data_IF_648653302373
#
_entry.id   IF_648653302373
#
_cell.length_a   1.000
_cell.length_b   1.000
_cell.length_c   1.000
_cell.angle_alpha   90.00
_cell.angle_beta   90.00
_cell.angle_gamma   90.00
#
_symmetry.space_group_name_H-M   'P 1'
#
loop_
_entity.id
_entity.type
_entity.pdbx_description
1 polymer ?
#
# COMPACT_ATOMS: atom_id res chain seq x y z
N UNK A 1 24.97 -3.06 -31.63
CA UNK A 1 24.93 -1.56 -31.77
C UNK A 1 23.59 -1.11 -30.97
N UNK A 2 23.12 -1.72 -31.24
CA UNK A 2 21.92 -1.05 -30.34
C UNK A 2 21.58 -0.54 -29.18
N UNK A 3 22.00 -1.56 -28.49
CA UNK A 3 22.76 -0.90 -26.63
C UNK A 3 23.42 0.38 -26.61
N UNK A 4 24.54 0.77 -27.21
CA UNK A 4 24.95 1.83 -26.95
C UNK A 4 24.50 3.30 -27.09
N UNK A 5 23.65 3.29 -28.32
CA UNK A 5 22.84 4.71 -28.26
C UNK A 5 22.05 4.87 -27.36
N UNK A 6 21.42 3.97 -26.47
CA UNK A 6 20.83 4.45 -25.26
C UNK A 6 21.29 4.71 -24.06
N UNK A 7 22.46 4.25 -23.85
CA UNK A 7 23.18 5.02 -22.89
C UNK A 7 24.30 6.34 -23.05
N UNK A 8 24.16 6.91 -24.37
CA UNK A 8 24.47 7.84 -24.14
C UNK A 8 23.29 8.99 -23.97
N UNK A 9 22.04 8.89 -24.65
CA UNK A 9 21.19 9.19 -24.31
C UNK A 9 20.64 9.78 -23.17
N UNK A 10 20.79 8.63 -22.32
CA UNK A 10 20.74 8.53 -20.64
C UNK A 10 21.57 10.13 -19.99
N UNK A 11 22.97 9.73 -20.36
CA UNK A 11 24.05 11.02 -19.69
C UNK A 11 23.35 12.02 -19.88
N UNK A 12 22.68 12.54 -21.26
CA UNK A 12 22.71 13.39 -21.75
C UNK A 12 21.36 14.17 -21.09
N UNK A 13 20.28 13.41 -20.48
CA UNK A 13 19.21 13.84 -19.88
C UNK A 13 20.13 14.25 -18.20
N UNK A 14 20.70 13.53 -18.03
CA UNK A 14 21.16 13.86 -16.21
C UNK A 14 21.72 15.08 -16.40
N UNK A 15 22.95 15.28 -17.00
CA UNK A 15 23.60 16.42 -17.38
C UNK A 15 22.47 17.95 -17.44
N UNK A 16 21.19 17.82 -17.97
CA UNK A 16 20.23 19.01 -18.13
C UNK A 16 19.42 18.81 -17.17
N UNK A 17 18.81 17.94 -16.07
CA UNK A 17 18.29 18.16 -15.11
C UNK A 17 19.39 18.33 -13.96
N UNK A 18 20.55 18.28 -13.69
CA UNK A 18 21.55 18.95 -12.59
C UNK A 18 21.57 20.28 -12.71
N UNK A 19 21.81 21.06 -14.86
CA UNK A 19 21.63 21.86 -14.75
C UNK A 19 20.55 22.93 -14.48
N UNK A 20 19.22 22.48 -14.55
CA UNK A 20 18.41 22.80 -14.03
C UNK A 20 17.96 23.41 -12.29
N UNK A 21 18.62 22.40 -12.07
CA UNK A 21 18.45 22.10 -10.45
C UNK A 21 19.43 23.39 -10.04
N UNK A 22 20.63 23.89 -10.36
CA UNK A 22 21.76 24.65 -10.17
C UNK A 22 20.70 25.88 -10.54
N UNK A 23 19.99 26.16 -11.63
CA UNK A 23 19.19 27.33 -11.90
C UNK A 23 18.30 27.64 -11.20
N UNK A 24 17.72 26.63 -10.62
CA UNK A 24 16.68 27.08 -9.53
C UNK A 24 16.92 27.35 -8.41
N UNK A 25 18.50 26.86 -7.58
CA UNK A 25 18.84 27.08 -6.63
C UNK A 25 19.54 28.66 -6.52
N UNK A 26 19.96 29.43 -7.63
CA UNK A 26 20.53 30.46 -7.88
C UNK A 26 18.96 31.79 -7.78
N UNK A 27 17.69 31.20 -8.11
CA UNK A 27 16.50 32.18 -8.08
C UNK A 27 16.18 32.14 -6.90
N UNK A 28 16.36 31.25 -5.86
CA UNK A 28 15.69 31.34 -4.58
C UNK A 28 16.50 32.42 -3.80
N UNK A 29 17.85 32.65 -3.98
CA UNK A 29 18.68 33.47 -3.68
C UNK A 29 18.32 35.07 -3.32
N UNK A 30 17.94 35.42 -4.12
CA UNK A 30 17.85 36.73 -5.06
C UNK A 30 16.44 37.42 -3.67
N UNK A 31 15.78 37.02 -3.19
CA UNK A 31 14.55 37.64 -2.95
C UNK A 31 14.07 37.32 -0.90
N UNK A 32 15.50 37.82 -0.86
CA UNK A 32 14.98 38.05 1.00
C UNK A 32 16.67 39.39 1.38
N UNK A 33 15.63 40.45 1.03
CA UNK A 33 16.15 41.79 1.39
C UNK A 33 15.15 42.86 1.09
N UNK A 34 14.51 43.37 2.54
CA UNK A 34 14.14 44.94 3.13
C UNK A 34 12.51 44.57 3.48
N UNK A 35 12.64 44.66 4.77
CA UNK A 35 12.37 45.88 5.41
C UNK A 35 10.47 46.13 6.15
N UNK A 36 10.74 45.88 7.35
CA UNK A 36 9.84 47.16 8.27
C UNK A 36 8.78 46.64 8.67
N UNK A 37 9.45 46.93 10.02
CA UNK A 37 8.67 47.54 10.94
C UNK A 37 7.28 47.76 11.55
N UNK A 38 6.80 47.29 13.13
CA UNK A 38 5.78 47.68 13.86
C UNK A 38 4.28 47.30 13.46
N UNK A 39 3.48 46.69 14.28
CA UNK A 39 2.71 47.43 15.69
C UNK A 39 2.32 46.60 16.71
N UNK A 40 2.22 46.60 17.54
CA UNK A 40 1.52 45.59 18.69
C UNK A 40 -0.25 46.33 18.81
N UNK A 41 -0.96 45.55 19.31
CA UNK A 41 -2.02 46.01 20.68
C UNK A 41 -2.92 44.37 20.70
N UNK A 42 -2.64 44.67 22.14
CA UNK A 42 -2.88 43.84 23.16
C UNK A 42 -4.42 44.19 23.39
N UNK A 43 -5.06 43.38 23.51
CA UNK A 43 -7.06 43.56 24.09
C UNK A 43 -7.45 42.22 24.47
N UNK A 44 -6.98 41.64 26.23
CA UNK A 44 -7.94 41.54 26.98
C UNK A 44 -9.27 40.74 26.61
N UNK A 45 -9.08 39.39 27.51
CA UNK A 45 -10.40 38.56 28.11
C UNK A 45 -11.19 39.83 28.74
N UNK A 46 -12.59 39.46 28.68
CA UNK A 46 -12.90 38.27 29.97
C UNK A 46 -13.22 37.26 30.08
N UNK A 47 -13.54 36.44 31.23
CA UNK A 47 -14.39 35.61 31.80
C UNK A 47 -15.66 35.77 32.36
N UNK A 48 -16.39 34.69 32.09
CA UNK A 48 -17.64 34.67 32.96
C UNK A 48 -18.31 32.94 33.14
N UNK A 49 -18.11 32.26 33.88
CA UNK A 49 -18.74 31.21 34.39
C UNK A 49 -20.22 31.88 35.67
N UNK A 50 -20.89 31.09 35.96
CA UNK A 50 -21.09 30.25 36.70
C UNK A 50 -22.51 29.13 36.68
N UNK A 51 -22.60 27.71 36.86
CA UNK A 51 -23.81 27.34 38.07
C UNK A 51 -24.66 27.11 37.30
N UNK A 52 -25.34 26.04 37.78
CA UNK A 52 -25.35 24.71 38.58
C UNK A 52 -26.70 23.93 38.50
N UNK A 53 -26.52 22.84 38.76
CA UNK A 53 -27.36 21.70 39.52
C UNK A 53 -28.83 21.82 38.87
N UNK A 54 -29.05 20.21 38.65
CA UNK A 54 -29.82 19.35 39.57
C UNK A 54 -29.85 17.66 39.13
N UNK A 55 -29.71 17.04 40.49
CA UNK A 55 -29.68 15.34 40.19
C UNK A 55 -31.52 15.47 40.26
N UNK A 56 -31.90 13.65 39.87
CA UNK A 56 -32.72 13.56 40.33
C UNK A 56 -32.72 11.87 39.72
N UNK A 57 -32.00 10.79 40.32
CA UNK A 57 -32.46 9.84 40.90
C UNK A 57 -33.41 8.90 40.63
N UNK A 58 -33.07 7.01 40.60
CA UNK A 58 -34.15 6.33 40.88
C UNK A 58 -34.56 5.23 39.37
N UNK A 59 -33.56 4.16 39.73
CA UNK A 59 -34.12 2.88 39.76
C UNK A 59 -34.95 1.82 38.86
N UNK A 60 -34.36 1.17 38.15
CA UNK A 60 -34.57 -0.31 38.52
C UNK A 60 -33.86 -1.55 37.21
N UNK A 61 -33.37 -2.15 37.78
CA UNK A 61 -32.78 -3.58 37.54
C UNK A 61 -34.08 -4.34 37.15
N UNK A 62 -34.41 -5.25 36.38
CA UNK A 62 -33.89 -7.14 36.47
C UNK A 62 -33.12 -7.36 35.61
N UNK A 63 -32.35 -8.11 36.35
CA UNK A 63 -31.89 -9.50 35.40
C UNK A 63 -32.27 -10.58 34.48
N UNK A 64 -31.28 -10.33 33.76
CA UNK A 64 -31.77 -11.22 32.17
C UNK A 64 -30.08 -12.12 31.79
N UNK A 65 -29.51 -13.21 32.41
CA UNK A 65 -28.78 -14.16 32.11
C UNK A 65 -28.28 -14.32 30.86
N UNK A 66 -26.92 -13.24 30.30
CA UNK A 66 -26.69 -13.49 28.85
C UNK A 66 -25.54 -14.34 29.45
N UNK A 67 -25.68 -15.59 28.50
CA UNK A 67 -24.52 -16.90 28.21
C UNK A 67 -23.17 -15.92 28.16
N UNK A 68 -22.36 -15.73 28.72
CA UNK A 68 -21.06 -15.37 28.32
C UNK A 68 -20.17 -16.66 27.40
N UNK A 69 -21.00 -16.73 25.92
CA UNK A 69 -20.00 -17.72 24.77
C UNK A 69 -18.68 -16.90 25.01
N UNK A 70 -17.96 -17.64 25.32
CA UNK A 70 -16.50 -17.85 24.51
C UNK A 70 -16.29 -18.26 23.63
N UNK A 71 -16.27 -17.30 22.52
CA UNK A 71 -15.78 -17.66 21.30
C UNK A 71 -14.61 -17.88 21.33
N UNK A 72 -13.39 -19.35 21.94
CA UNK A 72 -12.53 -19.48 21.37
C UNK A 72 -11.82 -19.90 20.16
N UNK A 73 -12.16 -19.41 19.23
CA UNK A 73 -11.85 -19.05 17.90
C UNK A 73 -10.77 -18.85 17.74
N UNK A 74 -9.64 -20.02 17.38
CA UNK A 74 -8.45 -20.20 16.93
C UNK A 74 -8.81 -21.24 15.94
N UNK A 75 -9.55 -20.22 14.66
CA UNK A 75 -9.45 -21.16 13.80
C UNK A 75 -8.42 -21.20 13.01
N UNK A 76 -7.35 -21.99 12.91
CA UNK A 76 -6.45 -22.42 12.05
C UNK A 76 -6.97 -22.72 10.82
N UNK A 77 -6.91 -21.56 10.14
CA UNK A 77 -7.96 -21.86 8.52
C UNK A 77 -6.42 -22.84 7.54
N UNK A 78 -7.46 -23.67 7.66
CA UNK A 78 -6.75 -24.36 6.57
C UNK A 78 -6.14 -23.89 5.05
N UNK A 79 -4.83 -24.46 4.67
CA UNK A 79 -4.03 -23.20 4.06
C UNK A 79 -5.25 -23.98 2.21
N UNK A 80 -5.65 -22.95 1.79
CA UNK A 80 -6.38 -23.05 0.97
C UNK A 80 -5.21 -23.35 -0.37
N UNK A 81 -5.97 -23.75 -1.74
CA UNK A 81 -5.09 -23.98 -2.89
C UNK A 81 -4.65 -22.68 -3.34
N UNK A 82 -3.71 -22.70 -3.81
CA UNK A 82 -3.23 -21.34 -4.40
C UNK A 82 -3.69 -20.99 -5.31
N UNK A 83 -4.61 -21.87 -6.55
CA UNK A 83 -5.35 -21.29 -7.26
C UNK A 83 -6.42 -20.51 -6.92
N UNK A 84 -7.26 -21.30 -5.74
CA UNK A 84 -8.17 -20.71 -5.15
C UNK A 84 -8.49 -19.45 -4.20
N UNK A 85 -6.78 -19.15 -3.80
CA UNK A 85 -6.59 -17.86 -2.75
C UNK A 85 -6.08 -16.93 -4.14
N UNK A 86 -5.55 -17.03 -5.47
CA UNK A 86 -5.81 -15.92 -6.60
C UNK A 86 -6.66 -15.82 -6.96
N UNK A 87 -7.91 -16.86 -7.33
CA UNK A 87 -9.04 -16.56 -7.74
C UNK A 87 -9.54 -15.51 -6.81
N UNK A 88 -9.47 -15.64 -5.36
CA UNK A 88 -10.52 -14.97 -4.21
C UNK A 88 -10.04 -13.65 -4.31
N UNK A 89 -8.50 -13.31 -4.41
CA UNK A 89 -8.10 -11.84 -4.55
C UNK A 89 -8.18 -11.53 -5.80
N UNK A 90 -8.25 -11.99 -7.50
CA UNK A 90 -8.90 -11.42 -8.25
C UNK A 90 -10.19 -11.34 -8.18
N UNK A 91 -11.46 -11.66 -7.61
CA UNK A 91 -12.55 -11.01 -7.55
C UNK A 91 -12.75 -10.22 -6.52
N UNK A 92 -12.10 -10.11 -4.98
CA UNK A 92 -11.95 -8.71 -4.88
C UNK A 92 -11.57 -7.46 -4.99
N UNK A 93 -10.58 -8.02 -6.06
CA UNK A 93 -9.73 -6.88 -7.06
C UNK A 93 -10.64 -6.00 -7.96
N UNK A 94 -11.79 -6.68 -7.82
CA UNK A 94 -13.08 -6.61 -9.47
C UNK A 94 -12.21 -6.96 -10.67
N UNK A 95 -11.76 -7.93 -10.67
CA UNK A 95 -11.03 -8.23 -12.18
C UNK A 95 -12.11 -8.71 -12.69
N UNK A 96 -11.81 -8.49 -13.79
CA UNK A 96 -13.03 -9.25 -15.03
C UNK A 96 -12.20 -11.11 -15.47
N UNK A 97 -13.40 -11.60 -15.88
CA UNK A 97 -13.14 -12.84 -16.56
C UNK A 97 -12.07 -13.05 -17.20
N UNK A 98 -11.68 -12.08 -18.11
CA UNK A 98 -11.01 -11.88 -19.44
C UNK A 98 -9.53 -11.69 -18.45
N UNK A 99 -9.15 -11.34 -17.44
CA UNK A 99 -7.89 -11.29 -16.61
C UNK A 99 -7.42 -12.89 -16.14
N UNK A 100 -6.56 -13.20 -16.39
CA UNK A 100 -5.47 -13.85 -15.49
C UNK A 100 -4.97 -13.74 -14.34
N UNK A 101 -4.26 -14.27 -13.22
CA UNK A 101 -3.44 -13.59 -12.19
C UNK A 101 -2.69 -14.98 -11.97
N UNK A 102 -1.61 -14.55 -11.80
CA UNK A 102 -0.44 -15.50 -10.98
C UNK A 102 -0.04 -14.69 -10.03
N UNK A 103 0.91 -15.00 -8.93
CA UNK A 103 2.26 -14.76 -8.43
C UNK A 103 3.09 -15.36 -9.09
N UNK A 104 4.57 -14.23 -9.40
CA UNK A 104 5.30 -14.10 -9.81
C UNK A 104 6.63 -14.54 -9.04
N UNK A 105 6.80 -13.57 -7.87
CA UNK A 105 7.90 -13.34 -7.16
C UNK A 105 8.15 -12.62 -5.89
N UNK A 106 8.77 -13.31 -4.84
CA UNK A 106 8.64 -12.07 -3.69
C UNK A 106 10.09 -11.25 -4.07
N UNK A 107 9.85 -9.62 -4.35
CA UNK A 107 10.93 -8.91 -4.04
C UNK A 107 11.35 -8.33 -2.91
N UNK A 108 12.71 -8.18 -2.12
CA UNK A 108 12.69 -7.45 -1.28
C UNK A 108 14.21 -6.22 -1.05
N UNK A 109 14.05 -5.29 -0.25
CA UNK A 109 15.07 -4.48 -0.01
C UNK A 109 14.59 -3.19 0.29
N UNK A 110 15.56 -1.92 0.81
CA UNK A 110 15.11 -0.75 0.89
C UNK A 110 14.39 0.37 0.27
N UNK A 111 14.19 -0.57 -1.15
CA UNK A 111 12.95 0.04 -1.69
C UNK A 111 12.33 -0.64 -2.61
N UNK A 112 11.16 -0.14 -3.03
CA UNK A 112 10.65 -0.59 -4.35
C UNK A 112 9.81 0.13 -4.98
N UNK A 113 10.03 -0.28 -6.63
CA UNK A 113 11.00 -0.78 -6.67
C UNK A 113 12.40 -0.51 -6.94
N UNK A 114 13.38 -1.30 -7.75
CA UNK A 114 14.60 -0.41 -6.47
C UNK A 114 15.79 -0.31 -8.13
N UNK A 115 14.97 0.51 -9.48
CA UNK A 115 14.92 1.00 -10.19
C UNK A 115 15.40 2.37 -9.84
N UNK A 116 16.59 2.63 -11.21
CA UNK A 116 17.47 3.82 -10.11
C UNK A 116 16.36 5.67 -10.36
N UNK A 117 15.30 5.09 -11.86
CA UNK A 117 14.63 6.59 -12.09
C UNK A 117 13.23 6.40 -11.99
N UNK A 118 12.84 5.44 -11.22
CA UNK A 118 11.84 5.03 -10.94
C UNK A 118 10.92 5.54 -9.37
N UNK A 119 9.70 5.88 -9.39
CA UNK A 119 8.96 6.48 -8.09
C UNK A 119 8.82 5.28 -7.66
N UNK A 120 9.78 5.34 -6.39
CA UNK A 120 9.83 4.13 -5.23
C UNK A 120 9.17 4.32 -3.78
N UNK A 121 8.74 3.16 -3.49
CA UNK A 121 8.69 3.15 -1.87
C UNK A 121 9.77 2.91 -1.05
N UNK A 122 10.32 3.92 -0.36
CA UNK A 122 11.54 3.29 0.56
C UNK A 122 11.11 2.35 1.40
N UNK A 123 11.99 2.05 2.43
CA UNK A 123 11.92 1.34 3.57
C UNK A 123 11.84 2.44 4.68
N UNK A 124 10.99 2.35 5.47
CA UNK A 124 10.64 3.18 7.09
C UNK A 124 12.05 2.36 7.65
N UNK A 125 12.30 3.73 8.88
CA UNK A 125 13.80 3.35 9.68
C UNK A 125 13.22 1.63 10.26
N UNK A 126 14.80 0.80 9.98
CA UNK A 126 14.80 -0.23 11.16
C UNK A 126 13.30 -1.26 10.20
N UNK A 127 13.11 -1.19 9.12
CA UNK A 127 12.41 -1.80 8.16
C UNK A 127 12.46 -2.32 6.50
N UNK A 128 12.68 -3.40 6.20
CA UNK A 128 12.52 -3.60 4.37
C UNK A 128 11.29 -3.06 4.34
N UNK A 129 11.53 -3.00 2.84
CA UNK A 129 10.58 -3.54 1.81
C UNK A 129 9.95 -4.38 1.25
N UNK A 130 9.00 -5.25 1.43
CA UNK A 130 8.96 -6.87 0.47
C UNK A 130 7.69 -6.36 -0.68
N UNK A 131 7.59 -6.43 -1.96
CA UNK A 131 6.82 -6.82 -2.54
C UNK A 131 6.99 -7.83 -3.17
N UNK A 132 4.99 -8.09 -3.13
CA UNK A 132 4.61 -9.17 -4.11
C UNK A 132 4.56 -9.05 -5.48
N UNK A 133 4.72 -9.55 -6.24
CA UNK A 133 4.67 -9.41 -7.76
C UNK A 133 3.65 -10.32 -8.11
N UNK A 134 2.90 -9.62 -9.17
CA UNK A 134 1.84 -10.26 -9.53
C UNK A 134 1.72 -10.16 -11.03
N UNK A 135 1.57 -11.38 -12.19
CA UNK A 135 1.26 -11.22 -13.64
C UNK A 135 -0.03 -10.82 -13.95
N UNK A 136 -0.71 -9.66 -14.28
CA UNK A 136 -2.11 -10.05 -15.11
C UNK A 136 -1.86 -10.10 -16.01
N UNK A 137 -2.57 -11.28 -17.05
CA UNK A 137 -2.69 -11.87 -18.59
C UNK A 137 -3.86 -11.28 -19.19
N UNK A 138 -3.99 -10.72 -20.22
CA UNK A 138 -4.93 -10.18 -20.54
C UNK A 138 -5.36 -11.88 -21.44
N UNK A 139 -6.12 -12.37 -21.55
CA UNK A 139 -6.07 -13.73 -22.28
C UNK A 139 -7.72 -13.80 -23.08
N UNK A 140 -8.02 -12.13 -23.13
CA UNK A 140 -8.74 -11.69 -24.70
C UNK A 140 -8.66 -11.53 -25.73
N UNK A 141 -8.73 -11.74 -26.96
CA UNK A 141 -8.53 -10.91 -28.11
C UNK A 141 -8.94 -9.45 -28.29
N UNK A 142 -9.49 -8.44 -27.27
CA UNK A 142 -9.45 -7.09 -26.96
C UNK A 142 -8.82 -6.51 -25.48
N UNK A 143 -8.43 -5.63 -25.94
CA UNK A 143 -7.93 -4.27 -24.78
C UNK A 143 -8.92 -4.58 -23.61
N UNK A 144 -7.74 -4.92 -22.60
CA UNK A 144 -8.79 -4.27 -21.04
C UNK A 144 -8.32 -3.28 -20.40
N UNK A 145 -8.79 -2.50 -19.98
CA UNK A 145 -8.63 -1.76 -18.73
C UNK A 145 -8.89 -2.16 -17.85
N UNK A 146 -8.28 -1.92 -16.46
CA UNK A 146 -8.06 -1.99 -14.91
C UNK A 146 -8.45 -0.97 -14.12
N UNK A 147 -9.13 -1.56 -13.14
CA UNK A 147 -9.65 -0.23 -12.56
C UNK A 147 -9.81 -1.38 -10.79
N UNK A 148 -8.57 -0.97 -10.53
CA UNK A 148 -9.17 -1.41 -8.73
C UNK A 148 -9.21 -0.62 -7.35
N UNK A 149 -9.38 0.27 -7.63
CA UNK A 149 -8.64 1.59 -6.83
C UNK A 149 -10.10 1.50 -6.09
N UNK A 150 -10.96 1.40 -6.57
CA UNK A 150 -12.37 1.02 -5.69
C UNK A 150 -12.78 0.09 -5.10
N UNK A 151 -11.63 -1.53 -4.96
CA UNK A 151 -11.73 -2.69 -3.80
C UNK A 151 -11.45 -2.60 -3.21
N UNK A 152 -12.12 -3.35 -1.86
CA UNK A 152 -12.19 -3.87 -0.56
C UNK A 152 -11.20 -4.93 -0.32
N UNK A 153 -10.33 -4.63 -1.26
CA UNK A 153 -9.49 -5.80 -1.26
C UNK A 153 -8.10 -6.05 0.06
N UNK A 154 -8.44 -6.94 1.24
CA UNK A 154 -7.51 -7.01 2.19
C UNK A 154 -6.00 -8.06 1.92
N UNK A 155 -5.30 -7.56 1.85
CA UNK A 155 -3.60 -8.17 1.67
C UNK A 155 -2.98 -8.49 2.53
N UNK A 156 -2.71 -9.37 3.16
CA UNK A 156 -1.26 -9.58 4.16
C UNK A 156 -0.48 -10.33 4.03
N UNK A 157 0.73 -10.24 4.41
CA UNK A 157 1.56 -11.42 4.54
C UNK A 157 2.00 -12.06 5.94
N UNK A 158 2.29 -13.29 5.96
CA UNK A 158 2.16 -13.54 6.93
C UNK A 158 4.18 -14.33 7.10
N UNK A 159 4.57 -14.17 8.06
CA UNK A 159 6.19 -14.59 8.09
C UNK A 159 5.94 -14.68 9.74
N UNK A 160 6.21 -15.96 10.24
CA UNK A 160 6.70 -16.51 11.64
C UNK A 160 5.66 -16.16 12.33
N UNK A 161 4.22 -16.59 11.68
CA UNK A 161 3.21 -16.02 12.61
C UNK A 161 2.80 -14.85 12.86
N UNK A 162 3.41 -14.17 12.30
CA UNK A 162 3.47 -12.19 12.68
C UNK A 162 2.52 -11.90 11.08
N UNK A 163 1.82 -11.14 11.55
CA UNK A 163 0.54 -10.68 10.01
C UNK A 163 1.16 -9.15 9.69
N UNK A 164 1.40 -8.83 8.53
CA UNK A 164 1.46 -7.40 8.01
C UNK A 164 0.54 -7.15 6.65
N UNK A 165 -0.12 -6.40 6.98
CA UNK A 165 -1.07 -5.27 6.29
C UNK A 165 -0.41 -4.65 4.78
N UNK A 166 -0.86 -4.71 3.35
CA UNK A 166 -0.41 -4.36 2.66
C UNK A 166 -0.30 -2.80 2.94
N UNK A 167 1.11 -1.82 2.69
CA UNK A 167 1.26 -0.69 2.59
C UNK A 167 0.42 -0.08 1.06
N UNK A 168 -0.71 0.95 1.79
CA UNK A 168 -1.11 2.48 0.43
C UNK A 168 0.59 2.71 -0.20
N UNK A 169 0.32 2.76 -1.21
CA UNK A 169 1.44 3.15 -2.29
C UNK A 169 0.74 4.20 -3.30
N UNK A 170 1.85 5.00 -3.82
CA UNK A 170 1.42 6.21 -5.29
C UNK A 170 2.21 5.53 -6.22
N UNK A 171 2.30 3.96 -6.26
CA UNK A 171 2.65 3.29 -7.79
C UNK A 171 1.84 3.23 -8.37
N UNK A 172 2.30 3.32 -9.76
CA UNK A 172 1.22 3.15 -10.74
C UNK A 172 0.59 1.14 -10.82
N UNK A 173 1.42 0.49 -10.13
CA UNK A 173 1.41 -1.24 -10.37
C UNK A 173 1.00 -1.33 -8.69
N UNK A 174 0.57 -0.72 -7.86
CA UNK A 174 0.16 -0.50 -6.67
C UNK A 174 -1.29 -1.77 -6.96
N UNK A 175 -1.58 -3.23 -6.99
CA UNK A 175 -2.58 -4.04 -6.75
C UNK A 175 -3.77 -3.50 -6.87
N UNK A 176 -3.81 -2.74 -5.54
CA UNK A 176 -4.61 -2.54 -5.13
C UNK A 176 -5.70 -0.91 -5.12
N UNK A 177 -4.34 -0.56 -6.51
CA UNK A 177 -4.94 1.31 -6.47
C UNK A 177 -4.41 1.59 -8.07
N UNK A 178 -5.05 0.20 -9.22
CA UNK A 178 -4.55 0.77 -10.55
C UNK A 178 -5.47 1.37 -10.80
N UNK A 179 -5.29 2.18 -11.66
CA UNK A 179 -6.05 3.22 -12.40
C UNK A 179 -5.94 3.56 -13.87
N UNK A 180 -6.98 3.15 -14.52
CA UNK A 180 -6.92 3.02 -15.71
C UNK A 180 -6.11 2.39 -16.52
N UNK A 181 -5.31 1.21 -16.30
CA UNK A 181 -3.91 0.57 -16.61
C UNK A 181 -4.80 -0.18 -17.46
N UNK A 182 -4.49 -0.66 -19.07
CA UNK A 182 -5.02 -0.92 -20.35
C UNK A 182 -3.83 -1.85 -20.71
N UNK A 183 -4.28 -3.33 -20.38
CA UNK A 183 -3.21 -4.56 -20.92
C UNK A 183 -3.95 -4.98 -22.14
N UNK A 184 -2.80 -4.57 -23.45
CA UNK A 184 -3.74 -5.01 -24.27
C UNK A 184 -3.81 -6.79 -24.47
N UNK A 185 -4.72 -7.01 -25.88
CA UNK A 185 -4.92 -8.32 -26.19
C UNK A 185 -3.72 -9.15 -25.53
N UNK A 186 -3.87 -10.61 -25.10
CA UNK A 186 -2.99 -11.50 -24.85
C UNK A 186 -1.41 -10.96 -24.34
N UNK A 187 -1.43 -9.72 -24.16
CA UNK A 187 -0.05 -8.93 -23.05
C UNK A 187 -0.50 -8.81 -21.79
N UNK A 188 0.57 -8.89 -20.93
CA UNK A 188 0.69 -8.82 -19.41
C UNK A 188 0.83 -7.62 -18.83
N UNK A 189 0.87 -7.64 -17.43
CA UNK A 189 1.13 -6.19 -16.73
C UNK A 189 1.26 -6.90 -15.54
N UNK A 190 2.82 -6.09 -14.75
CA UNK A 190 3.42 -6.43 -13.81
C UNK A 190 2.78 -5.88 -12.31
N UNK A 191 1.50 -6.02 -11.46
CA UNK A 191 0.85 -5.36 -10.41
C UNK A 191 1.57 -5.94 -9.03
N UNK A 192 2.17 -4.99 -8.11
CA UNK A 192 2.23 -5.46 -6.93
C UNK A 192 1.85 -5.45 -5.88
N UNK A 193 1.56 -6.27 -4.65
CA UNK A 193 1.14 -5.44 -3.02
C UNK A 193 2.46 -5.68 -2.45
N UNK A 194 2.93 -4.11 -2.11
CA UNK A 194 3.86 -3.73 -0.83
C UNK A 194 3.88 -3.68 0.36
N UNK A 195 4.70 -4.33 1.12
CA UNK A 195 4.84 -4.25 2.81
C UNK A 195 5.61 -3.67 3.16
N UNK A 196 5.72 -3.13 4.32
CA UNK A 196 6.97 -2.65 5.47
C UNK A 196 7.26 -3.74 6.84
N UNK A 197 8.24 -4.55 6.50
CA UNK A 197 8.51 -5.25 7.53
C UNK A 197 9.69 -5.10 8.16
N UNK A 198 9.69 -5.20 9.86
CA UNK A 198 10.91 -5.07 10.52
C UNK A 198 11.93 -6.00 9.76
N UNK A 199 13.56 -5.54 9.76
CA UNK A 199 14.42 -6.04 9.18
C UNK A 199 14.98 -7.49 10.01
N UNK A 200 14.14 -7.78 11.25
CA UNK A 200 14.15 -9.09 11.98
C UNK A 200 13.74 -10.13 10.99
N UNK A 201 12.76 -10.29 10.44
CA UNK A 201 12.03 -10.35 9.36
C UNK A 201 12.25 -11.06 8.10
N UNK A 202 13.31 -10.37 7.29
CA UNK A 202 14.02 -9.99 6.70
C UNK A 202 14.57 -11.73 5.99
N UNK A 203 15.00 -12.20 6.80
CA UNK A 203 15.81 -13.44 6.84
C UNK A 203 14.96 -14.73 6.70
N UNK A 204 14.11 -14.24 7.07
CA UNK A 204 12.49 -15.62 6.96
C UNK A 204 11.71 -15.44 6.10
N UNK A 205 11.87 -15.12 5.20
CA UNK A 205 11.13 -14.85 3.98
C UNK A 205 10.94 -15.66 3.07
N UNK A 206 11.43 -17.01 3.31
CA UNK A 206 11.19 -18.25 2.24
C UNK A 206 10.05 -18.53 2.97
N UNK A 207 9.57 -18.75 4.19
CA UNK A 207 8.40 -19.19 4.66
C UNK A 207 7.33 -18.31 4.78
N UNK A 208 6.90 -18.05 3.93
CA UNK A 208 6.14 -16.54 4.03
C UNK A 208 4.35 -17.28 3.76
N UNK A 209 3.55 -16.94 3.91
CA UNK A 209 1.94 -16.48 3.49
C UNK A 209 1.34 -15.29 2.98
N UNK A 210 0.66 -15.63 1.80
CA UNK A 210 -0.12 -14.79 1.62
C UNK A 210 -1.62 -15.01 1.90
N UNK A 211 -2.05 -13.86 2.90
CA UNK A 211 -3.71 -14.02 3.14
C UNK A 211 -4.47 -12.76 2.35
N UNK A 212 -5.17 -13.75 1.70
CA UNK A 212 -6.47 -12.77 1.05
C UNK A 212 -7.61 -12.46 1.56
N UNK A 213 -8.13 -11.04 1.89
CA UNK A 213 -9.64 -11.05 2.38
C UNK A 213 -10.32 -9.64 1.67
N UNK A 214 -11.78 -9.23 1.88
CA UNK A 214 -12.14 -8.03 2.01
C UNK A 214 -12.36 -7.56 3.58
N UNK A 215 -12.74 -6.36 3.65
CA UNK A 215 -12.83 -5.75 4.93
C UNK A 215 -13.56 -6.61 5.94
N UNK A 216 -14.38 -7.53 5.92
CA UNK A 216 -15.21 -8.36 6.85
C UNK A 216 -15.15 -9.80 6.44
N UNK A 217 -14.05 -10.13 6.06
CA UNK A 217 -13.98 -11.63 6.08
C UNK A 217 -12.56 -11.95 5.32
N UNK A 218 -11.54 -13.44 5.92
CA UNK A 218 -10.47 -13.83 5.48
C UNK A 218 -11.16 -14.87 4.18
N UNK A 219 -11.08 -14.66 3.05
CA UNK A 219 -11.50 -15.69 1.78
C UNK A 219 -10.20 -16.65 1.40
N UNK A 220 -8.81 -16.79 1.93
CA UNK A 220 -7.95 -17.68 1.83
C UNK A 220 -6.72 -17.46 2.38
N UNK A 221 -5.72 -18.41 2.35
CA UNK A 221 -4.60 -18.24 3.04
C UNK A 221 -3.54 -19.06 2.09
N UNK A 222 -2.81 -18.78 1.29
CA UNK A 222 -1.81 -19.91 0.58
C UNK A 222 0.02 -19.50 0.74
N UNK A 223 0.56 -20.57 0.65
CA UNK A 223 1.90 -20.57 0.95
C UNK A 223 2.26 -19.79 -0.06
N UNK A 224 3.76 -18.80 -0.40
CA UNK A 224 4.44 -18.06 -1.36
C UNK A 224 5.69 -19.01 -1.38
N UNK A 225 5.87 -19.54 -2.28
CA UNK A 225 7.01 -20.45 -2.69
C UNK A 225 7.97 -19.89 -3.30
N UNK A 226 9.37 -19.57 -3.28
CA UNK A 226 10.21 -19.45 -3.85
C UNK A 226 10.54 -19.99 -5.19
#
# INVERSE_FOLDING_TARGET
>A
VLLKHSYENQWEYEKLAAAKKQSESRNNNKNHTATGTNTVQQTTQPATRPSAMTATTAAQNPSSTASATQSTAGETKAVTSSDEVLNSLKQVLGLNSGISLSYTQTVSGQRYPNEQYSVSVPANNSCVVVALEFELTNTTGSDITLNTASSNAVIKLGIEGTTFTKSKTILKNDMTNLKSVTIPAGQSYTAAAVFQIPEIFAQSLENTTLTVGSANAILGTMELKK
#
